data_IF_377137173238
#
_entry.id   IF_377137173238
#
_cell.length_a   1.000
_cell.length_b   1.000
_cell.length_c   1.000
_cell.angle_alpha   90.00
_cell.angle_beta   90.00
_cell.angle_gamma   90.00
#
_symmetry.space_group_name_H-M   'P 1'
#
loop_
_entity.id
_entity.type
_entity.pdbx_description
1 polymer ?
#
# COMPACT_ATOMS: atom_id res chain seq x y z
N UNK A 1 -31.70 3.08 4.70
CA UNK A 1 -30.57 2.90 5.83
C UNK A 1 -29.51 1.79 5.02
N UNK A 2 -30.09 0.62 4.53
CA UNK A 2 -29.21 -0.39 3.36
C UNK A 2 -27.64 0.39 3.03
N UNK A 3 -28.40 1.33 1.93
CA UNK A 3 -27.50 1.80 0.80
C UNK A 3 -26.50 2.46 1.88
N UNK A 4 -27.02 3.56 2.50
CA UNK A 4 -25.98 4.70 3.01
C UNK A 4 -25.42 3.94 3.90
N UNK A 5 -25.21 2.00 4.66
CA UNK A 5 -24.45 1.91 5.73
C UNK A 5 -23.47 1.36 4.31
N UNK A 6 -23.59 0.47 3.09
CA UNK A 6 -22.80 -0.15 2.31
C UNK A 6 -21.80 0.93 1.56
N UNK A 7 -22.27 2.24 1.78
CA UNK A 7 -21.24 3.38 1.26
C UNK A 7 -20.56 3.31 2.38
N UNK A 8 -21.08 4.01 3.55
CA UNK A 8 -20.28 4.62 4.59
C UNK A 8 -19.09 3.20 4.69
N UNK A 9 -19.65 2.01 4.64
CA UNK A 9 -18.33 0.85 5.18
C UNK A 9 -17.72 0.84 3.89
N UNK A 10 -17.91 1.18 2.80
CA UNK A 10 -17.03 0.89 1.76
C UNK A 10 -16.16 2.18 1.69
N UNK A 11 -16.42 3.15 2.38
CA UNK A 11 -15.18 4.52 2.18
C UNK A 11 -14.04 3.72 3.57
N UNK A 12 -14.93 2.84 4.67
CA UNK A 12 -13.87 2.29 5.83
C UNK A 12 -13.26 1.55 5.39
N UNK A 13 -13.61 0.57 4.02
CA UNK A 13 -12.78 -0.54 3.32
C UNK A 13 -11.57 0.25 2.31
N UNK A 14 -11.88 1.50 1.45
CA UNK A 14 -11.02 1.96 1.16
C UNK A 14 -9.77 2.52 2.06
N UNK A 15 -10.12 3.16 3.09
CA UNK A 15 -8.97 2.80 3.96
C UNK A 15 -7.98 1.94 4.01
N UNK A 16 -7.96 0.64 3.54
CA UNK A 16 -7.18 -0.36 3.46
C UNK A 16 -6.59 -0.28 2.03
N UNK A 17 -7.23 -0.01 0.82
CA UNK A 17 -6.99 0.31 -0.20
C UNK A 17 -6.35 1.29 -0.30
N UNK A 18 -6.40 2.10 -0.06
CA UNK A 18 -5.52 3.32 0.29
C UNK A 18 -3.80 3.38 0.75
N UNK A 19 -3.97 2.49 2.13
CA UNK A 19 -2.88 2.15 2.04
C UNK A 19 -1.91 1.24 1.22
N UNK A 20 -2.81 0.02 0.47
CA UNK A 20 -1.72 -0.65 -0.23
C UNK A 20 -0.86 0.26 -1.09
N UNK A 21 -2.04 1.55 -1.73
CA UNK A 21 -1.61 2.35 -2.69
C UNK A 21 -0.66 3.16 -2.15
N UNK A 22 -0.58 3.92 -1.20
CA UNK A 22 0.66 5.00 -0.29
C UNK A 22 2.06 4.34 -0.40
N UNK A 23 2.66 2.87 -0.30
CA UNK A 23 3.77 3.07 -0.54
C UNK A 23 4.47 3.05 -2.09
N UNK A 24 3.45 2.54 -3.00
CA UNK A 24 3.86 2.72 -4.68
C UNK A 24 3.65 4.01 -5.01
N UNK A 25 2.76 5.16 -4.26
CA UNK A 25 2.41 6.03 -5.13
C UNK A 25 3.43 7.01 -4.51
N UNK A 26 4.39 6.38 -3.59
CA UNK A 26 5.67 7.75 -2.78
C UNK A 26 6.73 6.78 -4.00
N UNK A 27 7.23 6.04 -4.15
CA UNK A 27 7.80 5.11 -5.52
C UNK A 27 7.86 5.75 -6.46
N UNK A 28 6.49 5.27 -6.77
CA UNK A 28 6.51 6.05 -8.52
C UNK A 28 6.71 7.38 -8.08
N UNK A 29 6.20 8.41 -6.91
CA UNK A 29 6.19 9.98 -7.16
C UNK A 29 7.71 10.32 -7.55
N UNK A 30 8.57 9.74 -6.51
CA UNK A 30 10.06 10.06 -6.38
C UNK A 30 10.96 9.66 -7.22
N UNK A 31 11.04 8.05 -8.17
CA UNK A 31 11.45 7.11 -8.57
C UNK A 31 11.14 6.84 -10.34
N UNK A 32 10.35 7.33 -10.28
CA UNK A 32 8.96 6.95 -11.33
C UNK A 32 9.37 5.57 -11.95
N UNK A 33 9.49 4.49 -11.11
CA UNK A 33 9.65 3.12 -11.23
C UNK A 33 8.11 2.45 -10.49
N UNK A 34 8.02 1.48 -11.34
CA UNK A 34 6.95 0.65 -11.09
C UNK A 34 7.65 -0.57 -10.44
N UNK A 35 7.30 -0.58 -9.18
CA UNK A 35 7.76 -1.43 -8.11
C UNK A 35 6.48 -2.74 -8.30
N UNK A 36 6.97 -3.90 -9.44
CA UNK A 36 6.32 -5.22 -9.16
C UNK A 36 5.72 -6.29 -7.83
N UNK A 37 7.18 -6.18 -7.05
CA UNK A 37 7.03 -7.14 -5.71
C UNK A 37 6.39 -6.05 -4.78
N UNK A 38 5.69 -4.98 -5.10
CA UNK A 38 5.72 -4.18 -3.80
C UNK A 38 3.73 -4.87 -3.20
N UNK A 39 3.00 -5.54 -3.98
CA UNK A 39 1.80 -6.70 -2.96
C UNK A 39 2.80 -7.86 -2.18
N UNK A 40 3.83 -8.36 -3.01
CA UNK A 40 4.70 -9.20 -1.81
C UNK A 40 5.14 -9.00 -1.02
N UNK A 41 5.59 -8.01 -0.33
CA UNK A 41 6.02 -6.84 0.56
C UNK A 41 4.78 -6.82 1.85
N UNK A 42 3.82 -6.48 0.79
CA UNK A 42 2.31 -6.21 1.66
C UNK A 42 2.30 -7.93 2.44
N UNK A 43 2.37 -8.73 1.75
CA UNK A 43 1.63 -10.43 2.19
C UNK A 43 3.01 -10.63 3.34
N UNK A 44 4.22 -10.49 2.52
CA UNK A 44 5.38 -10.94 3.55
C UNK A 44 5.84 -9.95 5.07
N UNK A 45 5.10 -8.63 5.19
CA UNK A 45 5.30 -8.10 6.58
C UNK A 45 3.93 -8.86 6.78
N UNK A 46 3.03 -9.07 6.45
CA UNK A 46 1.40 -9.82 6.82
C UNK A 46 2.18 -11.21 7.62
N UNK A 47 3.10 -11.91 7.35
CA UNK A 47 3.74 -13.15 7.12
C UNK A 47 4.52 -13.16 8.13
N UNK A 48 5.44 -11.95 8.63
CA UNK A 48 6.28 -11.60 9.46
C UNK A 48 5.58 -11.47 10.83
N UNK A 49 4.44 -10.57 10.76
CA UNK A 49 3.36 -10.23 11.62
C UNK A 49 2.87 -11.43 12.49
N UNK A 50 2.25 -12.35 11.40
CA UNK A 50 2.01 -13.38 11.67
C UNK A 50 2.68 -14.23 13.00
N UNK A 51 3.97 -14.33 12.11
CA UNK A 51 5.41 -15.09 12.78
C UNK A 51 5.35 -14.14 14.55
N UNK A 52 5.55 -13.25 14.55
CA UNK A 52 6.26 -12.14 15.79
C UNK A 52 4.81 -12.38 16.65
N UNK A 53 3.45 -12.79 16.35
CA UNK A 53 1.99 -12.83 17.13
C UNK A 53 2.14 -14.39 17.57
N UNK A 54 2.39 -15.01 17.15
CA UNK A 54 2.75 -16.40 17.53
C UNK A 54 3.78 -16.68 18.80
N UNK A 55 5.04 -15.83 18.02
CA UNK A 55 6.23 -16.10 19.28
C UNK A 55 5.61 -15.07 20.63
N UNK A 56 4.65 -14.04 20.36
CA UNK A 56 4.33 -13.49 21.60
C UNK A 56 2.91 -13.31 22.12
N UNK A 57 2.26 -14.66 22.55
CA UNK A 57 1.06 -14.71 22.79
C UNK A 57 0.84 -14.01 23.91
N UNK A 58 -0.61 -13.18 23.86
CA UNK A 58 -1.19 -12.37 24.60
C UNK A 58 -0.65 -10.97 24.18
N UNK A 59 0.24 -10.52 23.07
CA UNK A 59 0.27 -9.29 23.12
C UNK A 59 -0.65 -9.06 21.79
N UNK A 60 -1.16 -7.61 22.07
CA UNK A 60 -1.79 -6.81 21.16
C UNK A 60 -1.14 -6.95 19.84
N UNK A 61 -1.75 -7.36 18.52
CA UNK A 61 -1.12 -7.50 17.26
C UNK A 61 -0.54 -5.56 16.79
N UNK A 62 -1.36 -4.85 17.20
CA UNK A 62 -1.36 -3.54 16.85
C UNK A 62 0.35 -3.07 17.13
N UNK A 63 0.58 -3.31 18.46
CA UNK A 63 1.93 -3.04 18.99
C UNK A 63 2.97 -3.94 17.98
N UNK A 64 2.79 -4.96 17.30
CA UNK A 64 3.25 -5.59 16.33
C UNK A 64 4.09 -4.46 15.18
N UNK A 65 3.34 -3.85 14.74
CA UNK A 65 3.30 -2.89 13.73
C UNK A 65 4.81 -1.68 14.13
N UNK A 66 5.36 -1.72 15.28
CA UNK A 66 6.87 -1.06 15.20
C UNK A 66 7.89 -2.01 14.99
N UNK A 67 8.06 -3.64 15.14
CA UNK A 67 8.96 -4.25 15.10
C UNK A 67 8.46 -4.32 13.22
N UNK A 68 7.55 -4.97 12.76
CA UNK A 68 7.74 -5.15 11.33
C UNK A 68 8.07 -4.06 10.38
N UNK A 69 7.23 -2.53 10.80
CA UNK A 69 7.44 -1.49 10.53
C UNK A 69 9.32 -0.95 10.18
N UNK A 70 9.87 -1.70 11.15
CA UNK A 70 11.34 -1.46 11.17
C UNK A 70 12.21 -2.28 9.93
N UNK A 71 11.74 -3.49 10.36
CA UNK A 71 12.17 -4.61 9.59
C UNK A 71 12.10 -4.23 8.07
N UNK A 72 10.64 -4.01 7.92
CA UNK A 72 10.23 -3.30 6.42
C UNK A 72 11.15 -2.14 6.06
N UNK A 73 11.38 -1.38 6.86
CA UNK A 73 12.71 -0.08 6.20
C UNK A 73 13.64 -0.86 6.07
N UNK A 74 14.32 -1.39 6.96
CA UNK A 74 15.13 -1.68 6.94
C UNK A 74 15.42 -2.90 5.19
N UNK A 75 14.90 -3.66 5.49
CA UNK A 75 14.70 -4.89 4.10
C UNK A 75 14.47 -3.81 2.44
N UNK A 76 13.14 -2.75 2.77
CA UNK A 76 13.19 -1.77 1.86
C UNK A 76 14.68 -1.08 1.19
N UNK A 77 15.13 -0.35 2.37
CA UNK A 77 16.53 0.18 1.85
C UNK A 77 17.33 -0.56 1.50
N UNK A 78 17.78 -2.06 1.92
CA UNK A 78 19.04 -2.70 1.40
C UNK A 78 18.54 -3.72 0.44
N UNK A 79 17.55 -3.48 -0.11
CA UNK A 79 16.16 -3.69 -1.22
C UNK A 79 17.52 -3.01 -2.47
N UNK A 80 16.99 -1.19 -2.55
CA UNK A 80 17.08 -0.31 -2.66
C UNK A 80 19.02 -0.46 -3.50
N UNK A 81 19.48 -0.80 -2.20
CA UNK A 81 20.84 -0.28 -2.35
C UNK A 81 21.63 -0.87 -3.40
N UNK A 82 21.29 -2.33 -2.92
CA UNK A 82 21.81 -3.33 -3.05
C UNK A 82 21.36 -3.84 -5.09
N UNK A 83 20.31 -4.16 -5.10
CA UNK A 83 19.93 -4.44 -6.62
C UNK A 83 18.88 -3.48 -6.93
N UNK A 84 17.75 -2.23 -6.48
CA UNK A 84 17.17 -1.61 -7.76
C UNK A 84 18.04 -0.07 -7.82
N UNK A 85 19.10 0.14 -6.89
CA UNK A 85 20.10 1.31 -7.56
C UNK A 85 20.38 1.38 -8.97
N UNK A 86 21.17 -0.37 -8.83
CA UNK A 86 21.86 -0.71 -10.19
C UNK A 86 21.08 -0.77 -11.74
N UNK A 87 19.52 -1.14 -11.24
CA UNK A 87 18.47 -0.91 -12.08
C UNK A 87 17.86 0.07 -12.89
N UNK A 88 17.97 1.06 -11.97
CA UNK A 88 17.64 2.69 -11.92
C UNK A 88 18.52 3.49 -12.62
N UNK A 89 19.98 3.08 -12.49
CA UNK A 89 21.29 3.52 -13.35
C UNK A 89 21.21 3.08 -14.87
N UNK A 90 20.75 2.22 -14.92
CA UNK A 90 19.98 1.76 -16.47
C UNK A 90 19.37 2.67 -17.34
N UNK A 91 19.68 2.85 -18.95
CA UNK A 91 19.03 3.72 -19.57
C UNK A 91 17.94 2.74 -19.96
N UNK A 92 17.83 1.75 -20.17
CA UNK A 92 16.19 1.15 -20.26
C UNK A 92 14.94 1.34 -19.05
N UNK A 93 14.11 1.35 -19.10
CA UNK A 93 13.09 1.66 -17.99
C UNK A 93 12.89 0.25 -18.29
N UNK A 94 12.32 -0.51 -18.76
CA UNK A 94 12.03 -1.99 -18.38
C UNK A 94 13.20 -2.60 -17.70
N UNK A 95 14.69 -2.63 -17.37
CA UNK A 95 14.92 -3.25 -16.26
C UNK A 95 15.02 -3.11 -15.02
N UNK A 96 14.31 -2.18 -14.06
CA UNK A 96 13.86 -1.93 -12.72
C UNK A 96 12.65 -3.07 -12.78
N UNK A 97 11.86 -3.10 -13.92
CA UNK A 97 10.52 -3.70 -13.71
C UNK A 97 11.01 -4.86 -13.65
N UNK A 98 11.33 -5.19 -14.56
CA UNK A 98 11.92 -6.84 -14.74
C UNK A 98 12.41 -7.53 -13.44
N UNK A 99 13.45 -6.31 -12.94
CA UNK A 99 13.95 -6.83 -11.50
C UNK A 99 12.93 -6.95 -10.72
N UNK A 100 12.69 -6.02 -10.59
CA UNK A 100 11.26 -5.76 -9.03
C UNK A 100 9.93 -6.98 -9.18
N UNK A 101 9.77 -7.81 -10.61
CA UNK A 101 9.25 -8.51 -11.20
C UNK A 101 10.01 -10.03 -10.86
N UNK A 102 11.33 -9.78 -10.82
CA UNK A 102 12.12 -11.36 -10.68
C UNK A 102 11.98 -11.33 -8.81
N UNK A 103 12.17 -10.02 -8.15
CA UNK A 103 12.38 -10.07 -6.49
C UNK A 103 10.50 -10.25 -6.38
N UNK A 104 9.47 -10.13 -7.16
CA UNK A 104 8.38 -10.36 -6.63
C UNK A 104 8.21 -11.96 -6.50
N UNK A 105 8.68 -13.09 -7.77
CA UNK A 105 8.64 -14.24 -7.68
C UNK A 105 9.25 -15.34 -7.22
N UNK A 106 10.90 -14.19 -6.57
CA UNK A 106 11.24 -15.18 -5.87
C UNK A 106 11.12 -15.04 -4.26
N UNK A 107 10.03 -13.88 -3.77
CA UNK A 107 9.74 -13.43 -2.68
C UNK A 107 8.22 -14.63 -2.26
N UNK A 108 7.78 -14.61 -3.04
CA UNK A 108 6.66 -15.61 -3.12
C UNK A 108 6.62 -17.38 -3.09
N UNK A 109 7.53 -17.66 -3.91
CA UNK A 109 8.22 -19.08 -3.80
C UNK A 109 8.87 -19.09 -2.30
N UNK A 110 9.52 -18.18 -1.94
CA UNK A 110 10.62 -18.09 -0.45
C UNK A 110 9.24 -18.30 0.76
N UNK A 111 7.95 -17.36 0.32
CA UNK A 111 7.10 -17.43 1.25
C UNK A 111 5.99 -18.50 1.57
N UNK A 112 6.23 -19.45 0.60
CA UNK A 112 5.54 -20.34 -0.03
C UNK A 112 6.43 -21.29 0.94
N UNK A 113 7.90 -21.94 0.71
CA UNK A 113 8.76 -22.71 1.22
C UNK A 113 8.67 -22.14 2.77
N UNK A 114 8.77 -21.57 2.99
CA UNK A 114 9.02 -21.03 4.67
C UNK A 114 7.58 -21.16 5.71
N UNK A 115 6.31 -20.82 4.77
CA UNK A 115 5.45 -20.37 5.51
C UNK A 115 3.88 -21.76 5.20
N UNK A 116 4.37 -22.80 3.97
CA UNK A 116 3.13 -22.71 3.67
C UNK A 116 2.65 -22.57 2.47
N UNK A 117 1.90 -23.09 1.87
CA UNK A 117 0.49 -22.55 1.03
C UNK A 117 -0.82 -21.85 2.00
N UNK A 118 -1.07 -22.74 2.80
CA UNK A 118 -1.97 -22.60 3.64
C UNK A 118 -2.70 -21.29 3.94
N UNK A 119 -3.66 -20.91 3.95
CA UNK A 119 -4.56 -19.54 4.57
C UNK A 119 -4.39 -19.39 6.14
N UNK A 120 -3.57 -18.16 6.06
CA UNK A 120 -3.58 -17.57 7.66
C UNK A 120 -4.07 -16.26 8.05
N UNK A 121 -4.21 -15.97 9.48
CA UNK A 121 -4.88 -14.98 9.45
C UNK A 121 -4.19 -14.17 10.98
N UNK A 122 -4.48 -13.69 11.64
CA UNK A 122 -3.85 -12.98 12.79
C UNK A 122 -5.60 -12.77 13.24
N UNK A 123 -5.48 -13.33 14.87
CA UNK A 123 -6.72 -13.10 15.90
C UNK A 123 -6.42 -11.53 16.13
N UNK A 124 -7.16 -10.96 15.41
CA UNK A 124 -7.33 -9.43 15.96
C UNK A 124 -8.50 -8.75 17.59
N UNK A 125 -8.86 -10.50 18.08
CA UNK A 125 -9.64 -10.03 19.28
C UNK A 125 -10.86 -9.19 19.17
N UNK A 126 -11.03 -8.74 20.44
CA UNK A 126 -12.58 -8.12 20.51
C UNK A 126 -12.25 -6.61 19.57
N UNK A 127 -11.61 -6.25 19.08
CA UNK A 127 -11.18 -4.82 18.77
C UNK A 127 -12.12 -4.89 16.63
N UNK A 128 -11.69 -6.33 15.82
CA UNK A 128 -12.05 -6.90 15.13
C UNK A 128 -13.51 -6.94 15.10
N UNK A 129 -13.98 -7.23 15.81
CA UNK A 129 -15.45 -7.70 16.11
C UNK A 129 -16.57 -6.71 16.37
N UNK A 130 -15.61 -5.99 17.18
CA UNK A 130 -16.46 -4.53 17.76
C UNK A 130 -17.12 -3.95 16.62
N UNK A 131 -18.47 -2.94 17.14
CA UNK A 131 -18.90 -1.84 16.28
C UNK A 131 -19.98 -1.22 17.41
N UNK A 132 -20.53 -0.08 16.93
CA UNK A 132 -21.43 0.61 17.39
C UNK A 132 -22.40 1.15 16.23
N UNK A 133 -23.62 0.92 16.31
CA UNK A 133 -24.79 1.46 15.76
C UNK A 133 -25.15 3.04 16.38
N UNK A 134 -24.82 4.05 14.62
CA UNK A 134 -24.94 5.22 14.36
C UNK A 134 -26.37 5.28 13.73
N UNK A 135 -27.42 5.97 14.19
CA UNK A 135 -29.26 6.26 13.13
C UNK A 135 -29.33 4.80 12.39
N UNK A 136 -28.95 3.44 12.98
CA UNK A 136 -29.20 2.74 12.40
C UNK A 136 -28.50 1.99 11.77
N UNK A 137 -27.17 2.58 11.09
CA UNK A 137 -25.64 2.17 10.51
C UNK A 137 -24.54 1.55 11.23
N UNK A 138 -24.55 0.13 11.03
CA UNK A 138 -23.54 -0.64 12.05
C UNK A 138 -22.07 -0.13 11.38
N UNK A 139 -21.44 0.48 12.38
CA UNK A 139 -19.93 0.62 12.18
C UNK A 139 -19.21 0.12 13.05
N UNK A 140 -18.18 -0.55 12.00
CA UNK A 140 -16.96 -1.70 12.79
C UNK A 140 -16.23 -0.72 13.09
N UNK A 141 -15.29 -0.98 14.22
CA UNK A 141 -14.50 -0.18 15.02
C UNK A 141 -12.99 -0.80 14.56
N UNK A 142 -13.13 -1.38 14.03
CA UNK A 142 -11.05 -1.86 13.52
C UNK A 142 -11.45 -1.23 12.13
N UNK A 143 -12.32 -1.50 11.08
CA UNK A 143 -12.68 -0.59 9.87
C UNK A 143 -12.40 1.02 9.79
N UNK A 144 -12.89 1.83 11.03
CA UNK A 144 -12.57 2.85 11.46
C UNK A 144 -11.26 3.21 11.62
N UNK A 145 -10.71 1.89 12.69
CA UNK A 145 -9.38 2.38 12.87
C UNK A 145 -8.67 2.46 11.45
N UNK A 146 -8.44 1.41 10.83
CA UNK A 146 -7.90 1.21 8.83
C UNK A 146 -7.82 3.05 8.76
N UNK A 147 -8.83 3.42 8.51
CA UNK A 147 -9.20 4.61 7.90
C UNK A 147 -8.62 5.63 8.43
N UNK A 148 -8.57 5.60 9.92
CA UNK A 148 -7.89 6.54 10.66
C UNK A 148 -6.23 6.72 10.42
N UNK A 149 -6.03 5.38 10.83
CA UNK A 149 -4.28 5.03 10.03
C UNK A 149 -4.06 5.37 8.85
N UNK A 150 -4.86 5.13 7.81
CA UNK A 150 -4.62 5.84 6.50
C UNK A 150 -4.36 7.20 6.20
N UNK A 151 -5.63 7.87 7.21
CA UNK A 151 -5.63 9.54 6.75
C UNK A 151 -3.90 9.72 7.78
N UNK A 152 -3.70 9.21 8.73
CA UNK A 152 -2.45 9.34 9.60
C UNK A 152 -1.44 9.93 8.66
N UNK A 153 -1.27 8.50 7.93
CA UNK A 153 -0.10 7.78 6.75
C UNK A 153 -0.20 8.42 5.86
N UNK A 154 -1.25 8.80 5.17
CA UNK A 154 -0.98 10.27 4.19
C UNK A 154 -0.93 11.52 4.87
N UNK A 155 -1.33 11.97 5.71
CA UNK A 155 -1.41 13.32 6.33
C UNK A 155 0.27 13.30 7.00
N UNK A 156 1.41 12.26 7.22
CA UNK A 156 2.12 12.50 7.94
C UNK A 156 3.26 12.32 6.69
N UNK A 157 3.17 11.49 5.92
CA UNK A 157 3.86 11.38 4.60
C UNK A 157 4.08 13.02 3.80
N UNK A 158 2.80 13.55 3.61
CA UNK A 158 2.21 14.77 3.07
C UNK A 158 3.26 15.59 3.72
N UNK A 159 3.14 15.97 5.06
CA UNK A 159 3.58 16.55 5.86
C UNK A 159 5.41 16.53 6.15
N UNK A 160 5.74 15.37 6.17
CA UNK A 160 7.42 15.03 5.81
C UNK A 160 7.49 15.23 4.08
N UNK A 161 7.06 15.07 3.39
CA UNK A 161 7.67 15.40 1.68
C UNK A 161 7.51 16.96 2.03
N UNK A 162 6.57 17.73 2.54
CA UNK A 162 6.18 19.13 2.41
C UNK A 162 6.94 20.32 3.09
N UNK A 163 7.26 20.10 4.33
CA UNK A 163 7.44 20.61 5.72
C UNK A 163 9.05 19.81 6.08
N UNK A 164 9.47 19.19 5.78
CA UNK A 164 11.36 18.51 5.90
C UNK A 164 12.07 18.99 5.31
N UNK A 165 13.44 19.08 5.58
CA UNK A 165 14.23 19.00 4.81
C UNK A 165 14.69 17.67 4.15
N UNK A 166 14.63 16.71 4.31
CA UNK A 166 14.42 15.74 4.15
C UNK A 166 13.48 15.70 2.54
N UNK A 167 12.55 15.60 3.09
CA UNK A 167 11.23 15.90 1.78
C UNK A 167 11.64 16.84 0.99
N UNK A 168 12.64 18.33 1.02
CA UNK A 168 12.92 18.86 -0.07
C UNK A 168 14.01 18.62 -0.45
N UNK A 169 15.28 17.18 -0.07
CA UNK A 169 16.10 16.50 -1.20
C UNK A 169 15.32 15.77 -2.32
N UNK A 170 14.40 14.97 -1.01
CA UNK A 170 13.52 13.91 -2.01
C UNK A 170 12.66 14.46 -3.33
N UNK A 171 11.96 15.68 -3.42
CA UNK A 171 11.46 16.69 -4.27
C UNK A 171 12.79 16.90 -5.51
N UNK A 172 14.00 17.15 -4.63
CA UNK A 172 14.96 17.72 -6.10
C UNK A 172 15.66 16.89 -6.56
N UNK A 173 15.77 15.27 -5.63
CA UNK A 173 16.28 14.13 -6.52
C UNK A 173 15.02 13.67 -7.14
N UNK A 174 13.71 14.10 -7.04
CA UNK A 174 13.01 13.37 -8.43
C UNK A 174 12.69 14.45 -9.87
N UNK A 175 13.09 15.66 -9.30
CA UNK A 175 13.32 16.93 -10.89
C UNK A 175 14.63 16.43 -11.35
N UNK A 176 15.74 16.42 -10.84
CA UNK A 176 16.81 16.38 -11.46
C UNK A 176 17.85 15.56 -10.21
N UNK A 177 18.54 14.43 -10.53
CA UNK A 177 19.27 13.46 -9.77
C UNK A 177 20.87 13.90 -10.14
N UNK A 178 21.11 14.50 -11.52
CA UNK A 178 22.46 14.92 -11.65
C UNK A 178 23.09 16.47 -10.78
N UNK A 179 21.62 17.18 -10.88
CA UNK A 179 21.92 18.41 -10.58
C UNK A 179 22.27 18.21 -9.07
N UNK A 180 21.09 17.17 -8.02
CA UNK A 180 20.82 17.22 -6.66
C UNK A 180 22.46 16.34 -6.19
N UNK A 181 23.27 15.49 -7.08
CA UNK A 181 24.55 14.65 -6.81
C UNK A 181 25.95 16.02 -6.96
N UNK A 182 25.06 16.91 -8.14
CA UNK A 182 26.65 17.69 -8.16
C UNK A 182 26.26 18.63 -6.91
N UNK A 183 25.65 19.00 -6.13
CA UNK A 183 25.66 19.67 -4.54
C UNK A 183 25.53 18.73 -3.56
N UNK A 184 26.25 17.76 -3.81
CA UNK A 184 27.14 16.80 -2.76
C UNK A 184 25.54 15.87 -2.43
N UNK A 185 24.84 16.09 -2.76
CA UNK A 185 23.70 15.27 -2.56
C UNK A 185 23.64 13.63 -3.07
N UNK A 186 23.87 12.42 -2.28
CA UNK A 186 23.66 11.00 -2.84
C UNK A 186 22.37 10.90 -3.05
N UNK A 187 21.92 10.91 -4.46
CA UNK A 187 20.32 10.19 -5.01
C UNK A 187 20.17 8.47 -4.60
N UNK A 188 21.29 7.44 -4.56
CA UNK A 188 21.07 6.11 -4.17
C UNK A 188 20.89 5.85 -3.16
N UNK A 189 21.32 6.83 -1.95
CA UNK A 189 20.78 6.96 -0.48
C UNK A 189 19.03 7.27 -0.46
N UNK A 190 19.11 8.34 -0.79
CA UNK A 190 17.46 9.14 -0.98
C UNK A 190 16.29 8.21 -1.18
N UNK A 191 16.67 7.36 -2.33
CA UNK A 191 16.33 6.32 -3.05
C UNK A 191 16.35 5.13 -2.26
N UNK A 192 17.19 5.19 -1.40
CA UNK A 192 16.85 3.78 -0.22
C UNK A 192 15.93 4.29 0.60
N UNK A 193 15.84 5.62 1.35
CA UNK A 193 15.03 5.93 2.89
C UNK A 193 13.79 5.58 1.64
N UNK A 194 13.31 6.24 0.80
CA UNK A 194 12.33 6.64 0.29
C UNK A 194 11.71 5.04 0.01
N UNK A 195 12.31 4.14 -0.18
CA UNK A 195 12.24 2.58 -0.48
C UNK A 195 11.52 1.87 0.48
N UNK A 196 12.21 2.12 1.74
CA UNK A 196 12.27 1.94 2.87
C UNK A 196 11.13 2.37 3.46
N UNK A 197 10.80 3.65 3.60
CA UNK A 197 9.55 4.49 3.30
C UNK A 197 8.49 3.79 3.38
N UNK A 198 8.37 3.45 2.31
CA UNK A 198 7.16 2.97 1.15
C UNK A 198 6.97 1.13 1.73
N UNK A 199 7.96 0.67 1.94
CA UNK A 199 7.82 -0.48 2.49
C UNK A 199 6.99 -0.83 4.17
N UNK A 200 7.66 0.20 4.79
CA UNK A 200 6.67 0.64 5.62
C UNK A 200 5.14 0.86 5.56
N UNK A 201 4.78 1.85 4.59
CA UNK A 201 3.34 1.19 4.52
C UNK A 201 2.72 0.35 3.96
N UNK A 202 3.74 -0.48 3.12
CA UNK A 202 3.22 -1.55 2.93
C UNK A 202 3.28 -2.45 4.11
N UNK A 203 4.02 -2.67 5.01
CA UNK A 203 3.76 -3.15 6.10
C UNK A 203 2.58 -3.05 7.09
N UNK A 204 2.35 -1.68 7.41
CA UNK A 204 1.03 -1.25 8.02
C UNK A 204 0.30 -1.63 7.17
N UNK A 205 0.12 -1.90 6.13
CA UNK A 205 -1.17 -1.98 5.20
C UNK A 205 -1.71 -3.82 5.31
N UNK A 206 -0.27 -4.47 5.45
CA UNK A 206 0.09 -5.92 5.18
C UNK A 206 -0.53 -6.46 6.99
N UNK A 207 -0.30 -5.54 8.01
CA UNK A 207 -0.48 -6.60 8.96
C UNK A 207 -1.89 -5.85 9.35
N UNK A 208 -2.46 -5.05 9.14
CA UNK A 208 -4.63 -4.64 9.34
C UNK A 208 -4.90 -5.62 8.35
N UNK A 209 -4.10 -5.83 6.82
CA UNK A 209 -4.88 -7.30 5.97
C UNK A 209 -5.20 -8.29 6.96
N UNK A 210 -3.82 -8.89 7.49
CA UNK A 210 -4.00 -10.12 8.09
C UNK A 210 -4.72 -9.96 9.41
N UNK A 211 -4.74 -9.23 10.20
CA UNK A 211 -5.95 -9.13 11.18
C UNK A 211 -7.60 -9.24 10.60
N UNK A 212 -7.68 -8.52 9.09
CA UNK A 212 -9.14 -8.49 8.67
C UNK A 212 -9.72 -9.94 7.97
N UNK A 213 -8.36 -9.94 7.08
CA UNK A 213 -8.52 -11.61 6.34
C UNK A 213 -7.97 -12.57 6.17
N UNK A 214 -7.83 -13.88 6.11
CA UNK A 214 -7.10 -14.99 5.84
C UNK A 214 -5.94 -14.10 4.17
N UNK A 215 -4.82 -14.41 4.25
CA UNK A 215 -3.93 -14.51 3.21
C UNK A 215 -3.24 -15.52 3.15
N UNK A 216 -2.85 -15.71 1.79
CA UNK A 216 -1.77 -17.20 1.26
C UNK A 216 -0.62 -16.35 0.41
N UNK A 217 0.86 -16.78 0.23
CA UNK A 217 1.60 -16.36 -0.62
C UNK A 217 1.43 -15.92 -1.41
N UNK A 218 -0.07 -16.23 -2.44
CA UNK A 218 -0.09 -15.91 -3.39
C UNK A 218 -1.11 -14.47 -3.56
N UNK A 219 -1.46 -14.66 -2.30
CA UNK A 219 -2.59 -12.68 -2.21
C UNK A 219 -1.97 -11.94 -2.77
N UNK A 220 -0.69 -11.65 -2.74
CA UNK A 220 0.32 -10.54 -3.76
C UNK A 220 0.40 -9.82 -4.55
N UNK A 221 0.03 -10.60 -5.63
CA UNK A 221 -0.55 -10.05 -6.97
C UNK A 221 -2.07 -9.34 -6.66
N UNK A 222 -3.00 -9.64 -5.89
CA UNK A 222 -4.63 -9.01 -5.75
C UNK A 222 -3.84 -7.75 -5.14
N UNK A 223 -3.15 -7.52 -4.15
CA UNK A 223 -2.86 -6.75 -3.36
C UNK A 223 -2.13 -5.64 -4.47
N UNK A 224 -1.35 -6.45 -5.00
CA UNK A 224 -0.19 -5.14 -6.20
C UNK A 224 -1.83 -4.50 -7.24
N UNK A 225 -2.46 -5.20 -7.49
CA UNK A 225 -3.83 -5.17 -8.49
C UNK A 225 -4.22 -4.04 -7.94
N UNK A 226 -4.69 -3.67 -6.89
CA UNK A 226 -5.72 -2.97 -5.94
C UNK A 226 -4.56 -1.93 -5.81
N UNK A 227 -4.13 -1.85 -5.13
CA UNK A 227 -2.84 -0.96 -4.96
C UNK A 227 -2.29 -0.36 -6.34
N UNK A 228 -1.93 -0.55 -7.51
CA UNK A 228 -2.11 0.43 -8.73
C UNK A 228 -3.39 1.05 -9.19
N UNK A 229 -4.74 0.44 -8.93
CA UNK A 229 -5.61 0.91 -9.32
C UNK A 229 -6.19 1.96 -8.19
N UNK A 230 -5.67 2.10 -7.30
CA UNK A 230 -5.97 3.21 -6.09
C UNK A 230 -4.58 4.71 -6.70
N UNK A 231 -3.48 4.13 -7.15
CA UNK A 231 -2.75 5.07 -7.46
C UNK A 231 -3.37 5.88 -8.95
N UNK A 232 -3.19 4.93 -10.16
CA UNK A 232 -3.99 5.47 -11.10
C UNK A 232 -5.62 6.19 -11.07
N UNK A 233 -6.11 5.68 -10.39
CA UNK A 233 -7.46 6.21 -10.04
C UNK A 233 -7.22 7.89 -9.76
N UNK A 234 -6.24 7.74 -8.65
CA UNK A 234 -5.89 9.17 -7.54
C UNK A 234 -5.14 9.95 -8.30
N UNK A 235 -4.49 9.50 -10.04
CA UNK A 235 -3.50 10.05 -10.15
C UNK A 235 -2.28 9.73 -9.67
N UNK A 236 -1.10 9.64 -10.95
CA UNK A 236 0.30 9.04 -10.75
C UNK A 236 1.18 10.19 -9.42
N UNK A 237 1.49 9.97 -8.56
CA UNK A 237 2.43 11.12 -8.42
C UNK A 237 1.26 12.12 -6.86
N UNK A 238 0.19 12.34 -6.92
CA UNK A 238 -0.78 12.69 -6.01
C UNK A 238 -1.20 11.83 -5.11
N UNK A 239 -0.51 12.01 -4.11
CA UNK A 239 -1.30 11.25 -2.60
C UNK A 239 -2.70 11.45 -2.03
N UNK A 240 -2.56 12.42 -1.97
CA UNK A 240 -4.78 12.70 -1.81
C UNK A 240 -5.38 12.37 -2.73
N UNK A 241 -4.69 12.11 -4.07
CA UNK A 241 -5.74 11.72 -5.18
C UNK A 241 -5.42 9.81 -4.68
N UNK A 242 -4.46 9.34 -4.34
CA UNK A 242 -4.81 7.93 -4.13
C UNK A 242 -5.61 7.80 -2.90
N UNK A 243 -5.87 8.43 -2.14
CA UNK A 243 -6.66 8.21 -0.97
C UNK A 243 -8.24 8.30 -1.94
N UNK A 244 -8.26 8.93 -2.27
CA UNK A 244 -9.60 9.49 -2.63
C UNK A 244 -9.80 8.27 -3.50
N UNK A 245 -8.70 7.73 -4.84
CA UNK A 245 -8.36 6.19 -5.75
C UNK A 245 -9.42 5.03 -4.28
N UNK A 246 -8.72 4.79 -3.15
CA UNK A 246 -8.97 3.86 -2.62
C UNK A 246 -10.20 4.02 -1.76
N UNK A 247 -10.30 5.20 -1.58
CA UNK A 247 -12.12 5.01 -1.38
C UNK A 247 -13.10 5.12 -2.03
N UNK A 248 -12.61 5.61 -3.59
CA UNK A 248 -13.75 5.29 -4.52
C UNK A 248 -13.93 3.60 -4.72
N UNK A 249 -12.64 3.10 -5.06
CA UNK A 249 -12.50 1.56 -5.09
C UNK A 249 -13.02 0.19 -3.68
N UNK A 250 -12.96 0.96 -2.57
CA UNK A 250 -13.99 0.41 -1.54
C UNK A 250 -15.35 0.21 -1.67
N UNK A 251 -15.36 1.91 -1.85
CA UNK A 251 -17.25 2.15 -1.97
C UNK A 251 -17.98 0.90 -3.35
N UNK A 252 -17.30 1.20 -4.60
CA UNK A 252 -17.53 0.35 -5.53
C UNK A 252 -17.73 -1.08 -5.76
N UNK A 253 -16.70 -1.36 -4.46
CA UNK A 253 -16.72 -3.10 -4.16
C UNK A 253 -17.65 -2.91 -3.38
N UNK A 254 -17.94 -2.39 -2.18
CA UNK A 254 -19.15 -2.78 -1.45
C UNK A 254 -20.77 -2.55 -2.48
N UNK A 255 -20.61 -1.62 -3.05
CA UNK A 255 -21.91 -1.74 -3.72
C UNK A 255 -21.79 -2.68 -4.78
N UNK A 256 -21.12 -2.78 -5.81
CA UNK A 256 -21.19 -3.98 -5.89
C UNK A 256 -21.61 -5.65 -5.66
N UNK A 257 -20.85 -5.08 -4.40
CA UNK A 257 -21.37 -6.75 -3.47
C UNK A 257 -22.93 -6.90 -2.97
N UNK A 258 -23.23 -5.46 -3.12
CA UNK A 258 -24.97 -5.88 -2.64
C UNK A 258 -25.24 -5.84 -3.77
N UNK A 259 -25.27 -5.20 -5.15
CA UNK A 259 -26.29 -6.25 -6.15
C UNK A 259 -25.67 -7.45 -7.02
N UNK A 260 -24.59 -8.23 -6.27
CA UNK A 260 -24.18 -9.63 -6.88
C UNK A 260 -23.05 -9.59 -5.46
N UNK A 261 -23.61 -10.59 -4.55
CA UNK A 261 -22.95 -10.84 -4.06
C UNK A 261 -20.95 -11.40 -4.21
N UNK A 262 -21.11 -12.14 -5.21
CA UNK A 262 -19.58 -12.66 -5.93
C UNK A 262 -19.45 -11.43 -6.79
N UNK A 263 -19.66 -9.95 -7.14
CA UNK A 263 -19.42 -9.56 -8.07
C UNK A 263 -18.65 -8.26 -7.41
N UNK A 264 -17.82 -8.32 -6.52
CA UNK A 264 -17.52 -6.95 -5.61
C UNK A 264 -16.42 -6.72 -6.07
N UNK A 265 -15.59 -7.33 -6.24
CA UNK A 265 -14.03 -6.91 -6.67
C UNK A 265 -14.39 -6.61 -8.48
N UNK A 266 -15.50 -7.40 -9.33
CA UNK A 266 -15.39 -6.94 -10.75
C UNK A 266 -15.95 -5.55 -10.74
N UNK A 267 -16.59 -5.05 -9.93
CA UNK A 267 -17.55 -3.22 -9.82
C UNK A 267 -16.19 -2.47 -9.30
N UNK A 268 -15.27 -2.94 -8.39
CA UNK A 268 -14.10 -2.37 -8.21
C UNK A 268 -13.52 -2.30 -9.30
N UNK A 269 -12.77 -3.42 -10.49
CA UNK A 269 -12.26 -3.66 -11.85
C UNK A 269 -13.20 -2.36 -12.58
N UNK A 270 -14.05 -2.43 -12.94
CA UNK A 270 -15.08 -1.34 -13.98
C UNK A 270 -14.74 -0.35 -13.70
N UNK A 271 -15.14 -0.11 -12.06
CA UNK A 271 -14.91 1.84 -11.73
C UNK A 271 -13.55 2.02 -12.41
N UNK A 272 -12.40 1.50 -12.21
CA UNK A 272 -10.88 2.09 -12.30
C UNK A 272 -11.19 2.03 -13.90
N UNK A 273 -11.42 0.91 -14.83
CA UNK A 273 -11.60 0.68 -16.04
C UNK A 273 -12.01 2.27 -16.69
N UNK A 274 -13.56 2.53 -16.19
CA UNK A 274 -14.12 3.86 -16.44
C UNK A 274 -13.71 4.74 -16.15
N UNK A 275 -13.18 5.31 -15.16
CA UNK A 275 -12.30 6.40 -14.88
C UNK A 275 -10.99 6.21 -15.61
N UNK A 276 -10.41 5.49 -15.81
CA UNK A 276 -9.05 5.44 -16.91
C UNK A 276 -9.77 5.73 -18.32
N UNK A 277 -10.90 5.33 -18.72
CA UNK A 277 -11.24 5.67 -20.23
C UNK A 277 -11.86 7.22 -20.39
N UNK A 278 -12.01 7.97 -19.08
CA UNK A 278 -13.03 9.02 -18.96
C UNK A 278 -11.65 10.20 -18.35
N UNK A 279 -10.91 9.61 -17.42
CA UNK A 279 -9.88 10.75 -17.38
C UNK A 279 -8.58 10.07 -17.32
N UNK A 280 -7.83 9.45 -18.39
CA UNK A 280 -6.40 8.65 -18.09
C UNK A 280 -5.52 9.18 -17.15
N UNK A 281 -5.69 10.57 -16.95
CA UNK A 281 -4.59 11.38 -15.83
C UNK A 281 -4.77 10.91 -13.88
N UNK A 282 -5.73 10.00 -14.00
CA UNK A 282 -6.74 10.10 -12.53
C UNK A 282 -7.62 11.32 -12.35
N UNK A 283 -7.72 11.51 -11.18
CA UNK A 283 -8.85 12.16 -10.26
C UNK A 283 -8.35 13.65 -10.28
N UNK A 284 -6.73 13.63 -9.60
CA UNK A 284 -6.39 14.62 -9.20
C UNK A 284 -4.64 15.08 -10.30
N UNK A 285 -4.57 14.24 -11.34
CA UNK A 285 -3.70 14.06 -12.60
C UNK A 285 -3.63 15.87 -12.64
N UNK A 286 -2.34 16.49 -12.50
CA UNK A 286 -2.18 17.35 -13.25
C UNK A 286 -2.33 18.03 -14.79
N UNK A 287 -3.49 18.51 -15.56
CA UNK A 287 -3.40 18.95 -16.43
C UNK A 287 -2.13 19.51 -16.94
N UNK A 288 -1.45 18.98 -17.80
CA UNK A 288 -0.27 19.25 -18.59
C UNK A 288 -0.84 20.25 -19.57
#
# INVERSE_FOLDING_TARGET
>A
MAWIETVINGILLGGLYALFGLGLALVFGVMRVVNLAHGEFVVLAAYFASYLASLLPGVSPLLLIAPVALAAFALGYLLQATLVNRAVASADPLVPVLLTFGVAVVLRNLMVELFGADPRAIDGGALVTAGFDVAGVRIGLFPLLVLGVAIVSFAGLQWLLRRTRFGLVVRATSDNRSIVRAMGVRPDHVYGIVMGVSLVFAAVAGLLLAMRTSFTPFSGVERLLGAFEVVIIGGLGSFWGALAGGIALGVAQLVGQRLDSNAGALYAHLLFFVILMIRPNGLAGARR
#
